data_IF_465532103181
#
_entry.id   IF_465532103181
#
_cell.length_a   1.000
_cell.length_b   1.000
_cell.length_c   1.000
_cell.angle_alpha   90.00
_cell.angle_beta   90.00
_cell.angle_gamma   90.00
#
_symmetry.space_group_name_H-M   'P 1'
#
loop_
_entity.id
_entity.type
_entity.pdbx_description
1 polymer ?
#
# COMPACT_ATOMS: atom_id res chain seq x y z
N UNK A 1 -16.46 7.72 13.82
CA UNK A 1 -15.58 6.06 13.37
C UNK A 1 -16.06 6.63 11.57
N UNK A 2 -14.51 6.56 11.06
CA UNK A 2 -14.56 6.19 9.30
C UNK A 2 -14.60 4.69 8.85
N UNK A 3 -14.57 4.24 7.67
CA UNK A 3 -14.27 3.10 7.03
C UNK A 3 -14.23 3.69 6.31
N UNK A 4 -12.91 3.20 5.15
CA UNK A 4 -12.57 3.06 3.96
C UNK A 4 -12.51 1.66 3.27
N UNK A 5 -12.36 1.76 1.92
CA UNK A 5 -12.43 0.37 1.29
C UNK A 5 -11.13 1.12 0.11
N UNK A 6 -10.80 0.05 -0.51
CA UNK A 6 -9.58 0.46 -1.57
C UNK A 6 -9.47 -1.16 -2.39
N UNK A 7 -9.06 -1.13 -3.31
CA UNK A 7 -8.92 -1.94 -4.52
C UNK A 7 -8.01 -2.09 -5.46
N UNK A 8 -7.07 -3.00 -5.83
CA UNK A 8 -5.76 -2.90 -6.91
C UNK A 8 -5.77 -4.02 -7.36
N UNK A 9 -5.52 -3.39 -8.49
CA UNK A 9 -4.98 -5.24 -9.10
C UNK A 9 -4.13 -4.91 -10.04
N UNK A 10 -3.07 -5.59 -10.20
CA UNK A 10 -1.88 -5.66 -11.04
C UNK A 10 -2.00 -7.13 -11.97
N UNK A 11 -1.63 -7.18 -13.39
CA UNK A 11 -1.23 -8.28 -14.03
C UNK A 11 0.20 -8.34 -14.27
N UNK A 12 0.64 -9.53 -13.96
CA UNK A 12 2.20 -10.57 -13.90
C UNK A 12 2.80 -10.18 -15.01
N UNK A 13 4.00 -9.41 -15.60
CA UNK A 13 4.94 -9.18 -16.84
C UNK A 13 5.96 -8.81 -16.21
N UNK A 14 6.99 -8.76 -17.45
CA UNK A 14 8.19 -8.77 -16.85
C UNK A 14 8.75 -9.39 -16.51
N UNK A 15 10.51 -8.90 -16.05
CA UNK A 15 10.94 -9.66 -14.91
C UNK A 15 10.62 -9.20 -13.88
N UNK A 16 10.81 -10.38 -12.92
CA UNK A 16 10.60 -9.99 -11.03
C UNK A 16 11.83 -8.87 -10.64
N UNK A 17 11.92 -8.71 -9.60
CA UNK A 17 10.98 -9.18 -8.39
C UNK A 17 9.88 -8.69 -8.92
N UNK A 18 8.97 -9.05 -7.31
CA UNK A 18 7.89 -8.04 -7.00
C UNK A 18 7.60 -7.45 -5.76
N UNK A 19 6.80 -6.50 -5.34
CA UNK A 19 6.87 -5.69 -4.35
C UNK A 19 5.79 -5.96 -3.73
N UNK A 20 4.91 -6.05 -2.87
CA UNK A 20 4.33 -6.47 -1.92
C UNK A 20 3.94 -5.90 -0.39
N UNK A 21 3.39 -4.90 0.09
CA UNK A 21 3.81 -4.33 1.18
C UNK A 21 4.86 -3.86 1.85
N UNK A 22 5.75 -3.35 0.79
CA UNK A 22 7.01 -2.53 0.98
C UNK A 22 7.98 -3.84 1.11
N UNK A 23 7.62 -4.69 0.30
CA UNK A 23 8.88 -5.78 0.54
C UNK A 23 8.80 -6.68 -1.07
N UNK A 24 10.51 -6.98 -1.11
CA UNK A 24 11.24 -7.01 -2.10
C UNK A 24 10.89 -8.94 -1.89
N UNK A 25 9.97 -9.32 -3.06
CA UNK A 25 10.09 -10.80 -2.90
C UNK A 25 10.68 -11.33 -4.02
N UNK A 26 11.58 -12.33 -4.15
CA UNK A 26 12.06 -13.06 -5.22
C UNK A 26 11.20 -13.32 -6.34
N UNK A 27 10.91 -13.50 -7.73
CA UNK A 27 9.54 -13.50 -8.17
C UNK A 27 10.69 -14.07 -9.86
N UNK A 28 9.76 -14.40 -10.61
CA UNK A 28 10.42 -14.73 -11.92
C UNK A 28 9.99 -13.62 -12.84
N UNK A 29 8.90 -13.54 -11.83
CA UNK A 29 7.76 -12.15 -13.19
C UNK A 29 7.60 -11.19 -12.20
N UNK A 30 7.52 -10.12 -12.42
CA UNK A 30 7.43 -8.48 -12.29
C UNK A 30 5.90 -8.11 -12.13
N UNK A 31 5.27 -7.02 -11.62
CA UNK A 31 3.85 -6.59 -11.93
C UNK A 31 4.46 -5.67 -13.23
N UNK A 32 2.98 -5.80 -14.41
CA UNK A 32 3.12 -4.18 -15.44
C UNK A 32 2.27 -3.53 -14.19
N UNK A 33 3.22 -2.32 -14.21
CA UNK A 33 2.92 -1.08 -13.45
C UNK A 33 4.13 0.48 -13.69
N UNK A 34 3.20 1.40 -13.36
CA UNK A 34 4.13 2.78 -13.47
C UNK A 34 5.01 3.16 -12.62
N UNK A 35 4.58 2.13 -11.60
CA UNK A 35 5.41 2.45 -9.49
C UNK A 35 5.99 1.61 -9.24
N UNK A 36 5.74 1.11 -8.40
CA UNK A 36 6.60 -0.12 -7.73
C UNK A 36 5.59 -1.61 -8.07
N UNK A 37 4.46 -1.34 -8.29
CA UNK A 37 3.61 -2.00 -8.34
C UNK A 37 2.90 -2.63 -7.35
N UNK A 38 3.13 -2.06 -5.68
CA UNK A 38 2.59 -2.48 -4.98
C UNK A 38 1.37 -2.41 -4.56
N UNK A 39 0.45 -3.48 -4.91
CA UNK A 39 -1.02 -3.67 -4.91
C UNK A 39 -1.41 -3.60 -3.33
N UNK A 40 -1.21 -4.16 -3.01
CA UNK A 40 -1.37 -3.66 -1.01
C UNK A 40 -1.46 -2.35 -0.55
N UNK A 41 -0.24 -1.76 -0.73
CA UNK A 41 -0.15 -0.39 -0.58
C UNK A 41 -1.25 0.58 -1.32
N UNK A 42 -0.88 0.58 -2.58
CA UNK A 42 -1.86 1.36 -2.73
C UNK A 42 -3.65 1.11 -2.92
N UNK A 43 -4.07 -0.20 -2.81
CA UNK A 43 -5.19 -0.69 -1.94
C UNK A 43 -5.85 0.24 -0.89
N UNK A 44 -4.43 0.04 0.46
CA UNK A 44 -4.58 0.62 1.39
C UNK A 44 -4.61 2.05 1.46
N UNK A 45 -3.42 2.92 0.43
CA UNK A 45 -3.45 4.31 0.53
C UNK A 45 -4.83 4.91 -0.32
N UNK A 46 -5.59 4.38 -0.93
CA UNK A 46 -6.90 4.28 -1.45
C UNK A 46 -8.04 4.40 -0.42
N UNK A 47 -8.12 3.46 0.00
CA UNK A 47 -8.68 3.16 2.15
C UNK A 47 -8.56 4.10 2.82
N UNK A 48 -7.36 5.01 2.74
CA UNK A 48 -7.44 5.87 3.85
C UNK A 48 -7.56 6.73 3.41
N UNK A 49 -6.91 7.31 2.32
CA UNK A 49 -7.81 8.47 1.50
C UNK A 49 -9.35 8.70 1.80
N UNK A 50 -10.15 7.13 1.43
CA UNK A 50 -11.13 7.36 0.79
C UNK A 50 -12.07 7.60 2.45
N UNK A 51 -11.75 7.30 3.38
CA UNK A 51 -12.09 7.33 4.64
C UNK A 51 -12.21 8.72 5.12
N UNK A 52 -10.73 9.66 5.01
CA UNK A 52 -11.09 10.76 5.34
C UNK A 52 -11.67 12.17 4.39
N UNK A 53 -12.34 11.23 3.20
CA UNK A 53 -12.81 11.81 2.14
C UNK A 53 -12.14 13.16 1.46
N UNK A 54 -10.94 12.48 1.27
CA UNK A 54 -9.81 13.13 0.88
C UNK A 54 -9.52 12.64 -1.11
N UNK A 55 -9.97 12.09 -1.34
CA UNK A 55 -9.97 11.80 -2.89
C UNK A 55 -9.27 10.07 -2.84
N UNK A 56 -8.69 10.09 -3.81
CA UNK A 56 -7.56 8.60 -4.21
C UNK A 56 -6.22 9.04 -4.37
N UNK A 57 -5.65 7.76 -4.57
CA UNK A 57 -3.73 8.05 -4.91
C UNK A 57 -4.01 8.69 -6.19
N UNK A 58 -4.65 8.84 -7.25
CA UNK A 58 -3.97 9.09 -8.81
C UNK A 58 -4.70 11.21 -8.62
N UNK A 59 -5.28 11.16 -7.58
CA UNK A 59 -5.70 12.62 -7.64
C UNK A 59 -4.30 13.12 -6.43
N UNK A 60 -3.71 12.66 -5.41
CA UNK A 60 -2.66 13.11 -4.86
C UNK A 60 -1.23 12.99 -5.20
N UNK A 61 -1.14 12.09 -6.24
CA UNK A 61 -0.07 11.20 -6.92
C UNK A 61 -0.13 10.96 -8.45
N UNK A 62 -0.68 11.73 -9.51
CA UNK A 62 -0.68 11.20 -10.56
C UNK A 62 0.22 10.75 -11.11
N UNK A 63 -0.15 9.77 -11.95
CA UNK A 63 0.62 9.08 -12.96
C UNK A 63 1.43 10.57 -14.18
N UNK A 64 0.73 11.08 -13.97
CA UNK A 64 1.47 12.24 -14.98
C UNK A 64 2.45 13.07 -14.68
N UNK A 65 2.91 13.08 -13.25
CA UNK A 65 3.64 13.79 -12.47
C UNK A 65 4.89 13.19 -12.30
N UNK A 66 6.27 13.52 -12.93
CA UNK A 66 7.24 13.28 -12.65
C UNK A 66 8.24 12.74 -11.89
N UNK A 67 7.57 13.58 -10.39
CA UNK A 67 7.73 13.18 -9.22
C UNK A 67 8.12 11.71 -8.64
N UNK A 68 6.77 11.17 -9.16
CA UNK A 68 6.29 9.84 -8.71
C UNK A 68 6.32 8.86 -9.49
N UNK A 69 7.31 9.04 -10.82
CA UNK A 69 7.72 8.11 -11.71
C UNK A 69 8.46 6.93 -10.98
N UNK A 70 8.12 5.82 -10.97
CA UNK A 70 8.90 4.91 -10.37
C UNK A 70 8.89 4.87 -8.72
N UNK A 71 7.35 5.76 -7.87
CA UNK A 71 7.69 5.98 -7.35
C UNK A 71 7.45 4.78 -6.16
N UNK A 72 8.38 4.99 -4.47
CA UNK A 72 8.47 3.77 -3.52
C UNK A 72 6.82 3.82 -2.96
N UNK A 73 6.13 2.95 -2.78
CA UNK A 73 4.32 3.13 -2.27
C UNK A 73 4.93 3.23 -1.09
N UNK A 74 5.70 2.83 -0.10
CA UNK A 74 5.99 3.25 0.98
C UNK A 74 5.89 4.56 1.46
N UNK A 75 6.64 5.37 0.31
CA UNK A 75 6.88 6.86 0.63
C UNK A 75 5.48 7.63 0.13
N UNK A 76 4.56 6.86 -0.50
CA UNK A 76 3.22 7.53 -0.82
C UNK A 76 2.44 7.53 0.42
N UNK A 77 2.51 6.28 0.97
CA UNK A 77 1.80 5.80 2.45
C UNK A 77 2.17 6.74 3.93
N UNK A 78 3.54 6.84 3.50
CA UNK A 78 4.11 8.04 4.45
C UNK A 78 3.57 9.41 4.38
N UNK A 79 3.16 9.84 3.55
CA UNK A 79 2.92 11.14 2.82
C UNK A 79 1.39 10.96 3.00
N UNK A 80 0.41 9.67 3.23
CA UNK A 80 -0.79 9.67 3.09
C UNK A 80 -0.94 9.61 4.87
N UNK A 81 0.02 8.72 5.86
CA UNK A 81 -0.03 9.35 6.96
C UNK A 81 0.06 10.71 7.68
N UNK A 82 0.80 11.52 6.57
CA UNK A 82 1.14 12.90 7.16
C UNK A 82 -0.43 13.83 6.90
N UNK A 83 -1.19 13.36 5.77
CA UNK A 83 -2.17 14.58 5.08
C UNK A 83 -3.09 13.56 6.38
N UNK A 84 -3.57 12.51 6.97
CA UNK A 84 -4.51 11.99 7.94
C UNK A 84 -4.12 12.90 9.54
N UNK A 85 -2.84 12.92 10.03
CA UNK A 85 -2.48 13.76 10.95
C UNK A 85 -3.12 15.21 10.96
N UNK A 86 -2.86 15.51 9.55
CA UNK A 86 -3.05 17.37 9.36
C UNK A 86 -4.83 17.58 10.11
N UNK A 87 -5.24 16.15 9.20
CA UNK A 87 -6.77 16.20 9.38
C UNK A 87 -7.38 16.19 10.35
N UNK A 88 -6.87 15.26 11.32
CA UNK A 88 -7.52 15.38 12.79
C UNK A 88 -7.77 13.53 12.88
N UNK A 89 -7.08 13.03 11.97
CA UNK A 89 -7.88 11.68 11.56
C UNK A 89 -6.72 10.76 11.97
N UNK A 90 -6.92 9.05 12.89
CA UNK A 90 -5.56 8.55 13.05
C UNK A 90 -6.44 7.02 13.05
N UNK A 91 -5.15 5.93 12.52
CA UNK A 91 -6.10 4.60 11.66
C UNK A 91 -5.98 4.26 13.01
N UNK A 92 -7.20 3.26 13.35
CA UNK A 92 -7.34 2.50 14.69
C UNK A 92 -7.45 1.04 14.00
N UNK A 93 -7.51 0.37 12.67
CA UNK A 93 -7.71 -0.17 12.31
C UNK A 93 -7.01 -0.66 10.87
N UNK A 94 -6.84 -1.53 10.52
CA UNK A 94 -6.39 -2.03 9.12
C UNK A 94 -6.28 -3.43 8.79
N UNK A 95 -7.30 -3.92 7.67
CA UNK A 95 -7.56 -5.78 7.22
C UNK A 95 -7.59 -5.61 5.67
N UNK A 96 -6.08 -6.22 5.59
CA UNK A 96 -5.65 -6.70 3.86
C UNK A 96 -6.06 -7.97 3.62
N UNK A 97 -6.63 -7.96 2.44
CA UNK A 97 -6.59 -9.38 1.69
C UNK A 97 -5.69 -9.13 0.52
N UNK A 98 -4.71 -9.93 0.12
CA UNK A 98 -3.97 -10.16 -0.76
C UNK A 98 -4.21 -11.71 -1.93
N UNK A 99 -4.65 -11.41 -2.68
CA UNK A 99 -5.00 -12.40 -3.79
C UNK A 99 -3.76 -12.86 -5.14
N UNK A 100 -3.32 -13.73 -4.50
CA UNK A 100 -1.87 -14.39 -5.56
C UNK A 100 -1.78 -15.45 -5.18
N UNK A 101 -1.67 -16.11 -6.74
CA UNK A 101 -1.82 -18.22 -6.57
C UNK A 101 -0.40 -18.46 -6.63
N UNK A 102 1.02 -17.16 -6.63
CA UNK A 102 2.60 -17.43 -6.48
C UNK A 102 2.94 -16.08 -6.65
N UNK A 103 3.99 -15.95 -5.77
CA UNK A 103 4.52 -16.34 -4.62
C UNK A 103 3.74 -16.84 -3.57
N UNK A 104 4.28 -17.57 -3.14
CA UNK A 104 3.98 -17.74 -0.71
C UNK A 104 4.28 -16.13 -0.59
N UNK A 105 3.14 -16.10 0.05
CA UNK A 105 3.46 -14.41 0.73
C UNK A 105 3.49 -14.81 1.82
N UNK A 106 2.82 -15.56 2.86
CA UNK A 106 2.82 -15.94 4.42
C UNK A 106 4.32 -15.59 4.90
N UNK A 107 5.21 -16.16 4.56
CA UNK A 107 6.89 -15.64 5.35
C UNK A 107 6.87 -14.34 5.18
N UNK A 108 6.22 -13.25 4.08
CA UNK A 108 6.67 -12.11 4.00
C UNK A 108 6.22 -10.92 4.81
N UNK A 109 4.24 -11.67 5.40
CA UNK A 109 3.63 -11.30 5.89
C UNK A 109 4.06 -10.17 7.28
N UNK A 110 4.97 -10.38 7.94
CA UNK A 110 5.32 -10.00 9.21
C UNK A 110 6.04 -8.87 8.96
N UNK A 111 7.34 -9.01 8.28
CA UNK A 111 7.42 -7.57 7.58
C UNK A 111 7.04 -6.76 6.54
N UNK A 112 5.80 -7.41 6.16
CA UNK A 112 4.61 -6.16 5.33
C UNK A 112 3.76 -5.63 6.40
N UNK A 113 3.40 -6.26 7.62
CA UNK A 113 2.98 -5.58 8.68
C UNK A 113 3.51 -4.39 9.37
N UNK A 114 4.93 -4.41 9.59
CA UNK A 114 6.43 -3.79 10.08
C UNK A 114 6.58 -2.75 9.30
N UNK A 115 6.34 -2.93 7.98
CA UNK A 115 6.48 -1.52 6.82
C UNK A 115 5.85 -0.92 7.57
N UNK A 116 3.86 -1.00 6.81
CA UNK A 116 2.86 -0.06 7.20
C UNK A 116 2.63 0.43 8.21
N UNK A 117 3.36 -0.75 9.77
CA UNK A 117 3.00 0.20 10.55
C UNK A 117 4.76 1.56 11.38
N UNK A 118 5.80 1.25 10.61
CA UNK A 118 6.65 2.08 10.35
C UNK A 118 5.79 3.19 9.65
N UNK A 119 5.35 3.17 8.48
CA UNK A 119 5.37 4.09 7.52
C UNK A 119 4.13 4.94 8.32
N UNK A 120 2.72 4.60 8.62
CA UNK A 120 1.70 4.84 9.44
C UNK A 120 2.16 5.67 10.95
N UNK A 121 2.92 5.40 11.44
CA UNK A 121 3.42 5.89 12.36
C UNK A 121 3.50 4.66 13.85
N UNK A 122 3.75 5.04 14.48
CA UNK A 122 3.69 4.11 15.79
C UNK A 122 2.46 4.36 16.66
N UNK A 123 1.66 5.50 17.06
CA UNK A 123 0.31 5.78 17.55
C UNK A 123 -0.91 5.76 16.34
N UNK A 124 -0.31 5.44 15.00
CA UNK A 124 -1.57 4.98 14.06
C UNK A 124 -1.96 3.73 13.82
N UNK A 125 -0.53 3.22 14.93
CA UNK A 125 -1.00 1.51 14.09
C UNK A 125 -1.75 0.96 15.71
N UNK A 126 -2.51 -0.11 15.36
CA UNK A 126 -3.04 -1.00 16.22
C UNK A 126 -3.24 -2.32 15.58
N UNK A 127 -3.35 -2.36 14.71
CA UNK A 127 -3.53 -4.22 13.79
C UNK A 127 -3.72 -3.92 12.57
N UNK A 128 -2.93 -5.06 12.11
CA UNK A 128 -3.15 -5.34 10.85
C UNK A 128 -2.79 -7.10 10.21
N UNK A 129 -3.89 -7.34 9.78
CA UNK A 129 -4.07 -8.81 9.44
C UNK A 129 -4.19 -8.79 7.64
N UNK A 130 -2.89 -10.16 7.69
CA UNK A 130 -3.20 -10.48 6.14
C UNK A 130 -3.31 -12.05 6.28
N UNK A 131 -4.58 -12.33 4.96
CA UNK A 131 -4.73 -13.80 4.95
C UNK A 131 -3.18 -14.14 3.99
N UNK A 132 -3.27 -15.44 3.99
CA UNK A 132 -2.35 -16.35 3.54
C UNK A 132 -2.95 -17.03 2.06
#
# INVERSE_FOLDING_TARGET
>A
MRIGHGFDVHAFGGEGPIIIGGVRIPYEKGLLTHSDGDVALHALTDALLGAAALGDIGKHFPDTDPRYEGADSLMLLREVGRLLDETGYTVGNIDATVLCQAPKLAPHIPAMRQNIANALGPVSYTHLTLPT
#
